data_IF_101089951144
#
_entry.id   IF_101089951144
#
_cell.length_a   1.000
_cell.length_b   1.000
_cell.length_c   1.000
_cell.angle_alpha   90.00
_cell.angle_beta   90.00
_cell.angle_gamma   90.00
#
_symmetry.space_group_name_H-M   'P 1'
#
loop_
_entity.id
_entity.type
_entity.pdbx_description
1 polymer ?
#
# COMPACT_ATOMS: atom_id res chain seq x y z
N UNK A 1 20.97 -18.73 13.92
CA UNK A 1 19.58 -18.76 14.25
C UNK A 1 18.53 -17.71 13.08
N UNK A 2 18.10 -17.92 11.97
CA UNK A 2 16.92 -17.24 11.30
C UNK A 2 16.24 -16.89 11.54
N UNK A 3 16.02 -15.23 12.13
CA UNK A 3 14.85 -14.29 12.03
C UNK A 3 14.42 -14.17 10.56
N UNK A 4 13.82 -15.73 9.88
CA UNK A 4 12.33 -15.61 8.71
C UNK A 4 11.66 -15.23 10.00
N UNK A 5 11.79 -13.82 9.86
CA UNK A 5 10.54 -12.78 10.61
C UNK A 5 9.46 -13.54 9.32
N UNK A 6 8.12 -13.79 9.82
CA UNK A 6 7.66 -14.82 9.47
C UNK A 6 6.61 -13.58 8.30
N UNK A 7 7.28 -13.19 7.63
CA UNK A 7 6.38 -12.11 6.62
C UNK A 7 5.01 -12.45 6.52
N UNK A 8 5.02 -13.71 6.45
CA UNK A 8 3.10 -14.07 5.86
C UNK A 8 2.25 -13.58 7.36
N UNK A 9 2.69 -13.66 8.53
CA UNK A 9 1.77 -13.45 9.14
C UNK A 9 2.00 -12.25 10.09
N UNK A 10 2.97 -11.04 9.28
CA UNK A 10 3.16 -9.66 9.49
C UNK A 10 2.46 -8.81 9.16
N UNK A 11 1.40 -7.91 9.46
CA UNK A 11 0.48 -7.02 8.85
C UNK A 11 0.95 -6.34 7.48
N UNK A 12 -0.06 -6.44 6.22
CA UNK A 12 0.55 -5.53 5.18
C UNK A 12 -0.57 -4.54 5.30
N UNK A 13 0.27 -3.36 4.22
CA UNK A 13 -0.35 -1.99 4.12
C UNK A 13 -0.64 -1.99 3.07
N UNK A 14 -1.96 -0.85 2.53
CA UNK A 14 -2.15 -0.77 1.05
C UNK A 14 -2.24 0.62 1.00
N UNK A 15 -1.08 1.02 0.11
CA UNK A 15 -0.73 2.82 -0.33
C UNK A 15 -1.80 2.53 -1.67
N UNK A 16 -2.86 3.26 -1.79
CA UNK A 16 -4.21 2.95 -2.73
C UNK A 16 -3.69 3.91 -3.77
N UNK A 17 -4.78 4.19 -5.05
CA UNK A 17 -4.46 5.61 -5.58
C UNK A 17 -5.44 6.91 -4.99
N UNK A 18 -5.02 7.61 -5.34
CA UNK A 18 -5.84 9.18 -4.48
C UNK A 18 -6.85 9.47 -5.07
N UNK A 19 -7.90 8.32 -6.15
CA UNK A 19 -9.16 9.16 -6.93
C UNK A 19 -10.07 8.04 -5.89
N UNK A 20 -11.02 8.14 -5.99
CA UNK A 20 -12.06 8.00 -4.99
C UNK A 20 -12.64 6.18 -5.69
N UNK A 21 -12.73 6.42 -7.04
CA UNK A 21 -12.97 5.24 -7.65
C UNK A 21 -11.93 4.17 -7.43
N UNK A 22 -10.69 4.37 -7.68
CA UNK A 22 -9.48 3.62 -7.63
C UNK A 22 -9.88 3.08 -6.10
N UNK A 23 -9.78 3.92 -5.29
CA UNK A 23 -9.83 3.74 -3.64
C UNK A 23 -10.88 2.55 -3.18
N UNK A 24 -12.18 2.67 -4.46
CA UNK A 24 -13.19 1.49 -3.81
C UNK A 24 -12.67 0.11 -4.42
N UNK A 25 -11.96 0.72 -5.86
CA UNK A 25 -11.53 -0.85 -6.61
C UNK A 25 -10.34 -1.66 -5.64
N UNK A 26 -9.27 -0.36 -4.99
CA UNK A 26 -8.57 -1.33 -3.73
C UNK A 26 -8.96 -2.34 -2.68
N UNK A 27 -10.68 -2.65 -3.20
CA UNK A 27 -10.90 -3.33 -1.97
C UNK A 27 -10.45 -5.04 -2.69
N UNK A 28 -10.73 -5.15 -4.23
CA UNK A 28 -10.55 -5.84 -4.52
C UNK A 28 -9.32 -6.99 -4.18
N UNK A 29 -8.12 -5.82 -3.78
CA UNK A 29 -6.70 -6.20 -2.99
C UNK A 29 -6.96 -7.06 -2.00
N UNK A 30 -7.75 -6.36 -1.03
CA UNK A 30 -8.30 -6.43 0.58
C UNK A 30 -9.18 -7.70 0.51
N UNK A 31 -9.68 -8.23 -0.20
CA UNK A 31 -10.43 -9.60 -0.37
C UNK A 31 -9.34 -10.50 -0.80
N UNK A 32 -8.24 -10.32 -1.80
CA UNK A 32 -7.80 -11.32 -2.57
C UNK A 32 -6.80 -12.01 -1.52
N UNK A 33 -5.94 -10.93 -0.71
CA UNK A 33 -5.13 -10.85 0.77
C UNK A 33 -5.62 -11.72 1.68
N UNK A 34 -7.08 -11.02 2.38
CA UNK A 34 -8.20 -11.93 3.11
C UNK A 34 -8.32 -13.90 2.87
N UNK A 35 -8.11 -13.53 1.49
CA UNK A 35 -8.50 -14.89 0.87
C UNK A 35 -7.19 -15.80 1.06
N UNK A 36 -5.54 -15.21 0.82
CA UNK A 36 -4.59 -16.09 0.79
C UNK A 36 -4.65 -16.28 2.11
N UNK A 37 -4.92 -15.47 3.29
CA UNK A 37 -4.38 -15.42 4.24
C UNK A 37 -5.62 -14.68 5.78
N UNK A 38 -6.17 -15.55 5.86
CA UNK A 38 -7.46 -15.19 6.62
C UNK A 38 -6.85 -14.67 7.83
N UNK A 39 -6.02 -15.01 8.45
CA UNK A 39 -5.34 -14.13 9.93
C UNK A 39 -4.57 -12.95 9.66
N UNK A 40 -3.98 -12.37 8.36
CA UNK A 40 -2.77 -11.69 7.87
C UNK A 40 -4.03 -10.32 8.11
N UNK A 41 -3.48 -9.19 8.73
CA UNK A 41 -3.88 -8.37 8.93
C UNK A 41 -3.96 -7.15 7.95
N UNK A 42 -5.03 -6.64 7.43
CA UNK A 42 -4.57 -5.65 6.17
C UNK A 42 -5.15 -3.85 6.65
N UNK A 43 -4.65 -3.23 6.85
CA UNK A 43 -4.35 -1.65 6.75
C UNK A 43 -4.96 -0.90 5.39
N UNK A 44 -5.34 -0.05 5.21
CA UNK A 44 -5.35 0.98 4.26
C UNK A 44 -4.55 2.32 4.49
N UNK A 45 -4.14 3.28 3.81
CA UNK A 45 -4.01 4.39 3.69
C UNK A 45 -4.90 5.36 2.73
N UNK A 46 -5.60 6.33 3.47
CA UNK A 46 -6.42 7.11 2.82
C UNK A 46 -6.54 8.57 2.71
N UNK A 47 -7.21 8.99 1.81
CA UNK A 47 -7.33 10.62 1.89
C UNK A 47 -8.21 11.17 2.95
N UNK A 48 -8.53 12.01 3.85
CA UNK A 48 -9.39 12.48 4.76
C UNK A 48 -10.78 12.35 3.47
N UNK A 49 -10.86 12.64 2.28
CA UNK A 49 -12.21 12.16 1.89
C UNK A 49 -12.67 10.82 1.42
N UNK A 50 -11.60 9.96 1.13
CA UNK A 50 -11.87 8.39 1.15
C UNK A 50 -12.40 7.98 2.61
N UNK A 51 -11.93 8.05 3.56
CA UNK A 51 -11.52 7.45 4.45
C UNK A 51 -12.94 6.88 5.22
N UNK A 52 -14.19 7.98 4.96
CA UNK A 52 -15.50 7.29 5.18
C UNK A 52 -15.84 5.75 4.47
N UNK A 53 -14.97 5.47 3.40
CA UNK A 53 -15.57 4.36 2.66
C UNK A 53 -14.99 3.15 2.70
N UNK A 54 -13.68 3.34 3.63
CA UNK A 54 -13.00 2.16 4.29
C UNK A 54 -14.39 1.85 4.96
N UNK A 55 -14.84 2.52 5.75
CA UNK A 55 -16.28 1.47 6.85
C UNK A 55 -16.93 0.75 5.85
N UNK A 56 -17.27 0.68 4.90
CA UNK A 56 -17.95 -0.14 3.60
C UNK A 56 -17.42 -0.96 3.21
N UNK A 57 -15.91 -0.81 3.20
CA UNK A 57 -15.16 -2.19 3.26
C UNK A 57 -13.84 -2.96 3.79
N UNK A 58 -15.19 -4.57 3.81
CA UNK A 58 -15.12 -4.95 5.03
C UNK A 58 -13.27 -6.20 4.38
N UNK A 59 -12.69 -6.29 5.60
CA UNK A 59 -11.36 -7.36 5.36
C UNK A 59 -10.33 -6.21 5.92
N UNK A 60 -10.95 -4.61 6.06
CA UNK A 60 -9.84 -3.86 6.61
C UNK A 60 -9.94 -3.58 7.92
N UNK A 61 -8.56 -3.75 9.04
CA UNK A 61 -8.24 -3.57 10.08
C UNK A 61 -8.31 -1.90 10.55
N UNK A 62 -7.84 -1.10 9.83
CA UNK A 62 -7.53 -0.13 9.97
C UNK A 62 -7.60 0.68 8.64
N UNK A 63 -7.77 2.24 8.98
CA UNK A 63 -7.31 3.00 8.35
C UNK A 63 -6.36 4.29 8.80
N UNK A 64 -5.78 4.73 7.88
CA UNK A 64 -4.47 5.22 8.37
C UNK A 64 -4.70 6.86 7.32
N UNK A 65 -5.49 7.38 7.78
CA UNK A 65 -5.58 8.79 6.96
C UNK A 65 -4.34 9.92 7.02
N UNK A 66 -4.10 9.95 5.69
CA UNK A 66 -2.84 10.93 5.06
C UNK A 66 -3.08 11.67 4.00
N UNK A 67 -3.63 13.14 3.95
CA UNK A 67 -3.46 14.18 2.90
C UNK A 67 -2.31 14.48 3.04
N UNK A 68 -1.26 13.63 1.42
CA UNK A 68 -0.34 14.10 0.76
C UNK A 68 -0.78 14.86 -0.31
N UNK A 69 0.26 16.28 -0.18
CA UNK A 69 -0.01 17.14 -1.77
C UNK A 69 0.56 16.75 -3.15
N UNK A 70 -0.74 16.97 -3.55
CA UNK A 70 -0.17 16.32 -5.18
C UNK A 70 1.05 17.09 -6.18
N UNK A 71 1.33 18.31 -5.77
CA UNK A 71 2.18 19.18 -6.57
C UNK A 71 2.90 19.37 -5.84
N UNK A 72 3.18 19.27 -4.17
CA UNK A 72 4.18 19.38 -3.85
C UNK A 72 5.24 17.95 -3.07
N UNK A 73 6.25 17.71 -2.83
CA UNK A 73 6.84 16.84 -2.31
C UNK A 73 5.99 16.21 -0.39
N UNK A 74 5.92 17.57 0.31
CA UNK A 74 5.38 17.13 1.17
C UNK A 74 6.39 16.57 2.49
N UNK A 75 7.08 17.11 2.55
CA UNK A 75 8.69 16.10 3.35
C UNK A 75 7.60 15.86 4.88
N UNK A 76 6.87 16.91 5.28
CA UNK A 76 6.94 17.14 6.46
C UNK A 76 5.31 16.15 6.57
N UNK A 77 4.60 15.47 5.93
CA UNK A 77 3.48 14.76 5.65
C UNK A 77 3.94 13.32 5.18
N UNK A 78 5.01 13.29 4.45
CA UNK A 78 5.37 12.00 4.01
C UNK A 78 6.40 11.64 5.67
N UNK A 79 7.02 12.40 6.19
CA UNK A 79 7.22 11.91 7.31
C UNK A 79 6.45 11.19 8.73
N UNK A 80 5.56 12.14 8.65
CA UNK A 80 4.53 12.07 9.66
C UNK A 80 3.57 10.26 9.44
N UNK A 81 3.15 10.20 8.05
CA UNK A 81 2.68 8.79 7.41
C UNK A 81 3.91 7.99 7.73
N UNK A 82 4.93 8.26 7.58
CA UNK A 82 6.30 7.03 7.44
C UNK A 82 6.12 6.53 9.23
N UNK A 83 6.16 7.58 10.15
CA UNK A 83 5.93 7.57 11.61
C UNK A 83 4.71 6.41 11.90
N UNK A 84 3.66 6.81 11.30
CA UNK A 84 2.65 6.10 11.84
C UNK A 84 2.79 4.37 10.70
N UNK A 85 3.19 4.40 9.74
CA UNK A 85 3.85 2.93 9.03
C UNK A 85 4.64 2.02 9.75
N UNK A 86 5.59 2.95 10.29
CA UNK A 86 6.37 2.62 11.27
C UNK A 86 5.73 1.66 13.05
N UNK A 87 5.05 2.56 13.46
CA UNK A 87 4.65 1.95 14.79
C UNK A 87 3.18 1.00 14.28
N UNK A 88 3.38 0.69 13.06
CA UNK A 88 2.19 -0.68 12.41
C UNK A 88 2.85 -1.70 12.27
N UNK A 89 4.32 -1.85 12.27
CA UNK A 89 4.94 -2.91 12.27
C UNK A 89 5.06 -3.62 11.16
N UNK A 90 4.63 -3.00 9.89
CA UNK A 90 4.14 -3.30 8.89
C UNK A 90 5.30 -4.93 7.87
N UNK A 91 4.97 -5.60 7.50
CA UNK A 91 5.92 -6.78 6.91
C UNK A 91 5.78 -6.40 5.89
N UNK A 92 5.01 -5.91 5.02
CA UNK A 92 4.52 -5.88 3.45
C UNK A 92 3.97 -3.81 3.51
N UNK A 93 4.36 -3.69 2.40
CA UNK A 93 3.32 -2.38 1.94
C UNK A 93 2.95 -2.46 0.64
N UNK A 94 1.98 -2.65 -0.40
CA UNK A 94 1.79 -2.70 -1.46
C UNK A 94 1.24 -1.16 -2.32
N UNK A 95 1.91 -0.58 -2.90
CA UNK A 95 2.15 0.22 -3.74
C UNK A 95 1.40 0.52 -4.90
N UNK A 96 0.52 0.72 -5.18
CA UNK A 96 -0.70 0.71 -5.83
C UNK A 96 -0.52 1.91 -7.01
N UNK A 97 0.06 3.38 -6.57
CA UNK A 97 0.56 4.44 -7.28
C UNK A 97 1.68 3.99 -7.91
N UNK A 98 2.03 4.35 -9.11
CA UNK A 98 3.01 4.20 -9.90
C UNK A 98 4.01 6.04 -9.71
N UNK A 99 3.43 6.54 -8.96
CA UNK A 99 4.47 7.83 -8.80
C UNK A 99 5.39 7.22 -7.65
N UNK A 100 6.59 7.99 -7.61
CA UNK A 100 7.50 7.75 -6.64
C UNK A 100 7.18 8.24 -5.16
N UNK A 101 6.53 9.33 -5.00
CA UNK A 101 6.32 10.23 -4.12
C UNK A 101 5.30 8.86 -3.41
N UNK A 102 4.86 8.15 -3.80
CA UNK A 102 4.18 7.05 -3.22
C UNK A 102 4.82 5.64 -2.20
N UNK A 103 6.24 5.69 -2.98
CA UNK A 103 6.70 4.69 -2.26
C UNK A 103 7.72 5.16 -0.82
N UNK A 104 7.55 6.71 -0.73
CA UNK A 104 8.56 7.10 -0.07
C UNK A 104 8.30 7.13 1.16
N UNK A 105 6.83 7.01 1.83
CA UNK A 105 6.54 6.96 3.08
C UNK A 105 7.10 5.69 3.95
N UNK A 106 6.79 4.49 3.13
CA UNK A 106 6.57 3.18 3.40
C UNK A 106 8.15 2.73 3.22
N UNK A 107 9.02 3.96 2.35
CA UNK A 107 10.86 3.41 2.22
C UNK A 107 10.98 3.93 3.63
N UNK A 108 10.69 5.21 3.79
CA UNK A 108 11.21 5.94 5.10
C UNK A 108 10.98 5.25 6.06
N UNK A 109 9.81 4.08 6.72
CA UNK A 109 9.27 4.08 7.59
C UNK A 109 9.75 2.03 8.21
N UNK A 110 10.83 1.93 6.92
CA UNK A 110 11.59 0.88 6.54
C UNK A 110 10.70 -0.36 6.60
N UNK A 111 9.60 -0.26 6.26
CA UNK A 111 9.22 -1.82 5.81
C UNK A 111 9.91 -2.66 5.00
N UNK A 112 9.94 -3.54 5.50
CA UNK A 112 11.15 -5.00 4.65
C UNK A 112 10.24 -5.28 2.84
N UNK A 113 8.95 -5.33 3.06
CA UNK A 113 8.80 -5.43 1.42
C UNK A 113 8.13 -4.49 0.86
N UNK A 114 8.65 -4.34 0.04
CA UNK A 114 8.00 -2.91 -0.88
C UNK A 114 7.36 -3.13 -1.91
N UNK A 115 6.13 -3.98 -2.52
CA UNK A 115 5.62 -4.52 -3.74
C UNK A 115 5.08 -2.76 -4.39
N UNK A 116 5.54 -3.25 -5.79
CA UNK A 116 4.47 -2.13 -6.80
C UNK A 116 5.11 -2.57 -8.37
N UNK A 117 4.35 -1.44 -9.11
CA UNK A 117 4.40 -2.21 -10.12
C UNK A 117 5.68 -1.09 -10.66
N UNK A 118 6.64 -1.36 -12.03
CA UNK A 118 7.52 -0.55 -12.41
C UNK A 118 7.02 1.04 -12.78
N UNK A 119 7.46 1.95 -12.58
CA UNK A 119 7.11 3.78 -12.77
C UNK A 119 8.51 4.54 -12.73
N UNK A 120 7.98 5.72 -12.24
CA UNK A 120 9.01 6.87 -12.45
C UNK A 120 9.83 6.43 -10.87
N UNK A 121 11.29 6.44 -11.27
CA UNK A 121 12.76 6.08 -10.49
C UNK A 121 12.17 5.66 -9.14
N UNK A 122 11.95 4.42 -9.49
CA UNK A 122 11.58 3.93 -8.06
C UNK A 122 12.14 2.71 -7.26
N UNK A 123 12.95 2.28 -8.24
CA UNK A 123 14.15 1.08 -8.11
C UNK A 123 14.82 0.94 -6.57
N UNK A 124 15.09 2.02 -6.11
CA UNK A 124 15.73 2.55 -4.61
C UNK A 124 14.54 2.18 -3.64
N UNK A 125 13.46 2.54 -3.90
CA UNK A 125 12.49 2.74 -3.04
C UNK A 125 11.10 1.48 -2.69
N UNK A 126 11.27 1.00 -3.98
CA UNK A 126 10.84 -0.39 -3.71
C UNK A 126 11.72 -1.63 -4.28
N UNK A 127 11.58 -2.69 -3.74
CA UNK A 127 12.47 -3.99 -3.74
C UNK A 127 11.77 -4.99 -4.17
N UNK A 128 10.38 -4.96 -4.58
CA UNK A 128 9.70 -6.18 -5.28
C UNK A 128 9.22 -5.34 -6.30
N UNK A 129 9.72 -4.70 -7.11
CA UNK A 129 8.92 -4.49 -8.42
C UNK A 129 8.08 -5.37 -9.07
N UNK A 130 7.08 -5.02 -9.42
CA UNK A 130 6.74 -5.80 -10.71
C UNK A 130 6.37 -5.24 -12.30
N UNK A 131 6.53 -5.84 -12.92
CA UNK A 131 6.52 -5.57 -14.80
C UNK A 131 5.23 -6.80 -15.37
N UNK A 132 4.93 -5.64 -16.07
CA UNK A 132 4.02 -6.20 -17.23
C UNK A 132 2.31 -5.66 -17.08
N UNK A 133 2.11 -4.63 -16.42
CA UNK A 133 1.03 -3.60 -15.73
C UNK A 133 0.56 -3.82 -17.18
N UNK A 134 0.68 -3.35 -18.01
CA UNK A 134 0.05 -2.99 -19.63
C UNK A 134 -0.42 -4.27 -20.28
N UNK A 135 0.12 -5.37 -19.65
CA UNK A 135 -0.54 -6.44 -20.46
C UNK A 135 -1.91 -7.04 -19.40
N UNK A 136 -2.21 -6.03 -18.75
CA UNK A 136 -3.35 -6.91 -18.04
C UNK A 136 -4.35 -5.50 -18.25
N UNK A 137 -5.63 -5.77 -19.00
CA UNK A 137 -6.78 -5.22 -19.36
C UNK A 137 -7.09 -4.13 -18.14
N UNK A 138 -7.48 -4.95 -17.30
CA UNK A 138 -8.80 -4.20 -16.41
C UNK A 138 -7.55 -3.70 -15.00
N UNK A 139 -8.01 -2.52 -14.51
CA UNK A 139 -7.30 -2.26 -13.60
C UNK A 139 -7.20 -2.94 -12.03
N UNK A 140 -8.31 -3.69 -12.05
CA UNK A 140 -8.88 -4.48 -10.90
C UNK A 140 -7.48 -5.92 -10.68
N UNK A 141 -7.68 -6.59 -12.31
CA UNK A 141 -6.90 -6.98 -12.44
C UNK A 141 -4.70 -6.89 -12.20
N UNK A 142 -4.47 -5.76 -12.30
CA UNK A 142 -3.37 -4.96 -12.30
C UNK A 142 -3.15 -4.64 -10.97
N UNK A 143 -4.04 -4.70 -9.85
CA UNK A 143 -3.86 -4.37 -8.28
C UNK A 143 -4.06 -5.93 -7.86
N UNK A 144 -4.77 -6.73 -7.93
CA UNK A 144 -4.43 -7.95 -7.73
C UNK A 144 -2.79 -8.67 -8.19
N UNK A 145 -2.73 -8.42 -9.08
CA UNK A 145 -1.14 -8.62 -9.12
C UNK A 145 -0.01 -8.31 -8.59
N UNK A 146 -0.77 -7.51 -7.93
CA UNK A 146 0.43 -7.09 -6.46
C UNK A 146 0.49 -7.60 -5.21
N UNK A 147 -0.75 -8.25 -4.96
CA UNK A 147 -1.18 -9.10 -4.09
C UNK A 147 -0.67 -10.63 -3.65
#
# INVERSE_FOLDING_TARGET
MSHEFNQAAAPVVIIPFVWIGDFVRSHSVVKLLRAQNPDRAVDIVSSTLCAPLADYMPGIRRTIVADLPRRRLGVARQRQLADQLHEGKYGQALVMSRKWKAALAPWLAGIPLRTGFAGEFRFGLLNDIRFGERKLPRMIDQMGALA
#
